data_IF_985730549787
#
_entry.id   IF_985730549787
#
_cell.length_a   1.000
_cell.length_b   1.000
_cell.length_c   1.000
_cell.angle_alpha   90.00
_cell.angle_beta   90.00
_cell.angle_gamma   90.00
#
_symmetry.space_group_name_H-M   'P 1'
#
loop_
_entity.id
_entity.type
_entity.pdbx_description
1 polymer ?
#
# COMPACT_ATOMS: atom_id res chain seq x y z
N UNK A 1 -22.26 9.71 -2.64
CA UNK A 1 -23.80 9.98 -2.76
C UNK A 1 -24.31 10.99 -1.64
N UNK A 2 -24.12 10.54 -0.43
CA UNK A 2 -25.38 10.91 0.97
C UNK A 2 -25.05 12.29 1.29
N UNK A 3 -23.64 12.44 1.33
CA UNK A 3 -22.91 13.92 1.73
C UNK A 3 -23.86 14.76 0.70
N UNK A 4 -23.61 14.65 -0.45
CA UNK A 4 -24.15 15.38 -1.24
C UNK A 4 -25.16 15.85 -1.67
N UNK A 5 -26.42 15.01 -1.22
CA UNK A 5 -27.77 15.02 -1.25
C UNK A 5 -27.83 15.69 0.25
N UNK A 6 -27.25 15.43 1.31
CA UNK A 6 -27.86 16.48 2.67
C UNK A 6 -27.19 17.87 2.20
N UNK A 7 -26.25 18.05 1.68
CA UNK A 7 -25.93 19.73 1.33
C UNK A 7 -27.10 20.35 0.57
N UNK A 8 -27.64 19.65 -0.41
CA UNK A 8 -28.69 19.68 -1.30
C UNK A 8 -30.11 20.17 -0.87
N UNK A 9 -30.27 19.07 0.32
CA UNK A 9 -31.38 19.26 0.76
C UNK A 9 -31.22 20.43 1.84
N UNK A 10 -29.95 21.07 2.50
CA UNK A 10 -29.37 22.05 3.58
C UNK A 10 -29.63 23.17 3.04
N UNK A 11 -29.00 23.25 1.86
CA UNK A 11 -28.86 24.76 0.76
C UNK A 11 -29.78 24.09 -0.55
N UNK A 12 -30.72 24.44 -0.41
CA UNK A 12 -31.39 24.62 -2.02
C UNK A 12 -31.30 25.25 -3.05
N UNK A 13 -31.27 24.96 -4.14
CA UNK A 13 -31.19 26.26 -5.06
C UNK A 13 -32.18 26.95 -5.29
N UNK A 14 -32.10 28.35 -5.42
CA UNK A 14 -32.92 29.35 -5.46
C UNK A 14 -33.04 29.73 -6.88
N UNK A 15 -32.33 29.63 -7.79
CA UNK A 15 -31.85 29.63 -9.82
C UNK A 15 -32.92 28.82 -10.48
N UNK A 16 -33.80 29.42 -11.00
CA UNK A 16 -34.68 28.77 -11.84
C UNK A 16 -34.13 28.07 -13.03
N UNK A 17 -33.32 28.34 -13.19
CA UNK A 17 -32.57 27.82 -14.48
C UNK A 17 -31.86 26.67 -13.97
N UNK A 18 -30.54 27.18 -12.91
CA UNK A 18 -29.94 25.92 -12.31
C UNK A 18 -30.64 24.60 -12.20
N UNK A 19 -31.65 25.18 -11.32
CA UNK A 19 -32.94 23.91 -10.84
C UNK A 19 -32.88 23.07 -12.21
N UNK A 20 -33.66 24.35 -13.37
CA UNK A 20 -33.98 22.71 -14.60
C UNK A 20 -33.07 22.08 -15.10
N UNK A 21 -31.81 22.97 -15.27
CA UNK A 21 -30.72 22.23 -15.71
C UNK A 21 -30.42 20.88 -14.93
N UNK A 22 -30.55 21.32 -13.58
CA UNK A 22 -30.64 19.70 -12.61
C UNK A 22 -31.71 18.64 -12.81
N UNK A 23 -32.55 18.83 -13.11
CA UNK A 23 -34.40 18.13 -13.25
C UNK A 23 -33.93 17.85 -14.60
N UNK A 24 -33.51 18.17 -15.26
CA UNK A 24 -33.27 17.73 -16.86
C UNK A 24 -32.52 16.64 -16.94
N UNK A 25 -31.17 16.67 -15.99
CA UNK A 25 -30.19 15.26 -16.03
C UNK A 25 -31.27 14.27 -14.78
N UNK A 26 -31.98 14.65 -13.64
CA UNK A 26 -32.74 13.48 -13.62
C UNK A 26 -33.66 12.95 -14.21
N UNK A 27 -34.28 13.57 -14.99
CA UNK A 27 -35.17 13.14 -15.69
C UNK A 27 -34.54 12.01 -17.17
N UNK A 28 -33.33 12.58 -17.68
CA UNK A 28 -32.94 11.54 -18.41
C UNK A 28 -32.22 10.22 -17.69
N UNK A 29 -31.84 10.60 -16.45
CA UNK A 29 -31.47 9.16 -15.85
C UNK A 29 -32.94 8.40 -15.43
N UNK A 30 -34.00 8.80 -15.04
CA UNK A 30 -34.82 8.49 -15.07
C UNK A 30 -35.48 7.74 -16.22
N UNK A 31 -35.31 8.36 -17.53
CA UNK A 31 -36.04 7.62 -18.37
C UNK A 31 -35.07 6.18 -19.51
N UNK A 32 -33.85 6.45 -18.35
CA UNK A 32 -32.87 5.23 -19.42
C UNK A 32 -32.53 4.18 -17.88
N UNK A 33 -33.49 3.33 -17.93
CA UNK A 33 -33.24 2.59 -16.79
C UNK A 33 -31.75 1.68 -16.58
N UNK A 34 -31.96 1.11 -18.26
CA UNK A 34 -30.78 -0.16 -18.25
C UNK A 34 -29.32 1.01 -17.83
N UNK A 35 -29.15 2.33 -18.65
CA UNK A 35 -28.23 3.03 -18.78
C UNK A 35 -27.65 3.74 -17.03
N UNK A 36 -29.12 3.87 -16.39
CA UNK A 36 -28.87 4.03 -14.99
C UNK A 36 -28.06 2.84 -14.41
N UNK A 37 -28.52 1.88 -14.47
CA UNK A 37 -27.65 0.86 -13.47
C UNK A 37 -26.42 0.63 -13.91
N UNK A 38 -26.04 0.57 -15.41
CA UNK A 38 -24.99 0.54 -15.75
C UNK A 38 -23.65 1.78 -14.87
N UNK A 39 -24.37 3.20 -15.01
CA UNK A 39 -23.80 4.18 -14.43
C UNK A 39 -23.68 3.43 -12.90
N UNK A 40 -24.57 3.37 -12.09
CA UNK A 40 -24.40 3.09 -10.79
C UNK A 40 -23.63 1.88 -10.47
N UNK A 41 -23.26 0.59 -11.43
CA UNK A 41 -22.31 -0.42 -11.02
C UNK A 41 -20.73 0.49 -11.22
N UNK A 42 -20.70 1.06 -12.28
CA UNK A 42 -19.45 2.34 -12.55
C UNK A 42 -18.83 2.77 -10.75
N UNK A 43 -20.14 3.72 -10.58
CA UNK A 43 -20.50 4.57 -9.20
C UNK A 43 -20.09 3.74 -7.96
N UNK A 44 -20.05 2.28 -7.90
CA UNK A 44 -19.69 1.79 -7.02
C UNK A 44 -18.68 1.44 -6.77
N UNK A 45 -17.81 1.50 -8.14
CA UNK A 45 -16.59 1.12 -8.13
C UNK A 45 -15.56 2.42 -7.67
N UNK A 46 -16.08 3.32 -7.72
CA UNK A 46 -15.17 4.43 -7.48
C UNK A 46 -15.49 4.45 -5.84
N UNK A 47 -13.88 5.09 -5.22
CA UNK A 47 -13.82 5.22 -3.49
C UNK A 47 -14.02 6.90 -3.46
N UNK A 48 -14.38 7.27 -2.43
CA UNK A 48 -14.88 8.58 -1.70
C UNK A 48 -13.65 9.36 -1.86
N UNK A 49 -13.37 9.60 -3.43
CA UNK A 49 -12.27 10.92 -3.76
C UNK A 49 -12.37 12.09 -2.90
N UNK A 50 -13.04 12.77 -2.64
CA UNK A 50 -13.35 13.62 -1.56
C UNK A 50 -12.92 13.80 -0.32
N UNK A 51 -12.72 12.47 -0.08
CA UNK A 51 -12.13 12.02 1.10
C UNK A 51 -10.43 11.63 0.63
N UNK A 52 -10.43 11.26 -0.27
CA UNK A 52 -8.75 10.71 -0.52
C UNK A 52 -8.33 12.16 -0.82
N UNK A 53 -8.67 12.84 -1.13
CA UNK A 53 -8.12 14.45 -1.68
C UNK A 53 -7.98 14.96 -0.44
N UNK A 54 -8.61 15.10 0.82
CA UNK A 54 -8.77 15.60 1.30
C UNK A 54 -7.52 14.86 2.48
N UNK A 55 -7.28 13.61 2.31
CA UNK A 55 -6.48 13.03 3.32
C UNK A 55 -4.52 13.46 2.54
N UNK A 56 -4.74 13.41 0.97
CA UNK A 56 -3.75 13.71 0.14
C UNK A 56 -3.16 15.07 0.75
N UNK A 57 -3.86 16.36 1.01
CA UNK A 57 -4.38 17.27 1.03
C UNK A 57 -3.30 17.66 2.72
N UNK A 58 -3.85 17.08 3.24
CA UNK A 58 -3.48 16.75 5.11
C UNK A 58 -1.80 16.05 5.17
N UNK A 59 -1.80 15.63 4.35
CA UNK A 59 -0.34 14.91 4.28
C UNK A 59 -0.44 13.83 5.01
N UNK A 60 -2.17 12.87 4.83
CA UNK A 60 -2.08 12.11 6.08
C UNK A 60 -2.47 10.63 5.53
N UNK A 61 -2.36 10.86 4.32
CA UNK A 61 -2.76 9.60 3.00
C UNK A 61 -1.74 8.66 3.18
N UNK A 62 -2.15 7.58 3.10
CA UNK A 62 -1.01 5.79 2.83
C UNK A 62 -1.14 5.55 1.67
N UNK A 63 -0.23 4.36 1.57
CA UNK A 63 0.08 4.09 0.32
C UNK A 63 -1.45 3.10 0.07
N UNK A 64 -2.13 2.33 1.04
CA UNK A 64 -3.58 1.95 0.23
C UNK A 64 -4.55 2.95 -0.37
N UNK A 65 -4.53 4.00 0.18
CA UNK A 65 -5.65 5.31 -0.37
C UNK A 65 -4.73 5.54 -1.68
N UNK A 66 -3.92 5.66 -1.50
CA UNK A 66 -3.29 5.69 -3.26
C UNK A 66 -3.79 5.06 -4.10
N UNK A 67 -3.43 3.37 -3.84
CA UNK A 67 -4.44 2.41 -4.40
C UNK A 67 -5.67 2.63 -4.76
N UNK A 68 -6.21 3.14 -3.90
CA UNK A 68 -7.87 3.14 -3.85
C UNK A 68 -8.09 4.22 -5.06
N UNK A 69 -7.13 5.64 -4.73
CA UNK A 69 -7.65 6.24 -5.75
C UNK A 69 -7.12 5.87 -7.31
N UNK A 70 -6.10 5.07 -6.99
CA UNK A 70 -5.81 4.51 -8.65
C UNK A 70 -6.82 3.76 -9.11
N UNK A 71 -7.35 2.96 -8.36
CA UNK A 71 -8.52 1.93 -8.77
C UNK A 71 -9.87 2.63 -9.02
N UNK A 72 -9.73 3.78 -8.78
CA UNK A 72 -10.86 4.74 -9.22
C UNK A 72 -11.23 5.55 -10.38
N UNK A 73 -9.41 5.99 -10.70
CA UNK A 73 -9.66 6.16 -11.71
C UNK A 73 -9.54 5.48 -13.07
N UNK A 74 -9.25 4.16 -12.82
CA UNK A 74 -9.22 3.16 -13.71
C UNK A 74 -10.91 2.95 -14.32
N UNK A 75 -11.99 3.44 -13.44
CA UNK A 75 -13.33 3.82 -13.85
C UNK A 75 -13.50 4.52 -14.80
N UNK A 76 -12.66 5.20 -15.04
CA UNK A 76 -13.35 7.19 -15.64
C UNK A 76 -13.28 6.53 -17.25
N UNK A 77 -12.81 5.96 -17.43
CA UNK A 77 -13.01 5.81 -19.27
C UNK A 77 -14.33 5.09 -19.25
N UNK A 78 -14.78 4.06 -18.45
CA UNK A 78 -16.03 3.41 -18.93
C UNK A 78 -17.24 3.88 -17.82
N UNK A 79 -16.92 4.88 -17.04
CA UNK A 79 -17.99 6.10 -16.42
C UNK A 79 -18.52 7.00 -17.63
N UNK A 80 -17.04 7.49 -18.26
CA UNK A 80 -17.59 8.35 -19.10
C UNK A 80 -18.08 8.08 -20.34
N UNK A 81 -17.92 6.91 -20.83
CA UNK A 81 -18.79 6.26 -21.94
C UNK A 81 -20.28 5.95 -21.66
N UNK A 82 -20.42 5.21 -20.59
CA UNK A 82 -22.11 5.42 -19.73
C UNK A 82 -22.48 6.60 -19.34
N UNK A 83 -21.84 7.49 -19.16
CA UNK A 83 -22.86 8.90 -19.22
C UNK A 83 -23.05 9.43 -20.17
N UNK A 84 -22.09 9.62 -21.51
CA UNK A 84 -22.06 9.55 -22.40
C UNK A 84 -23.65 9.40 -23.53
N UNK A 85 -23.80 8.17 -23.34
CA UNK A 85 -25.54 7.62 -23.11
C UNK A 85 -26.56 8.43 -23.22
N UNK A 86 -26.30 8.90 -22.61
CA UNK A 86 -27.69 10.15 -21.87
C UNK A 86 -28.15 11.22 -23.05
N UNK A 87 -27.03 11.62 -23.60
CA UNK A 87 -27.36 12.41 -24.85
C UNK A 87 -27.80 13.86 -23.87
N UNK A 88 -27.88 14.13 -22.37
CA UNK A 88 -28.05 15.57 -22.56
C UNK A 88 -26.95 16.65 -22.23
N UNK A 89 -27.48 17.40 -23.42
CA UNK A 89 -26.82 18.41 -23.24
C UNK A 89 -26.41 19.45 -22.03
N UNK A 90 -26.91 19.36 -21.08
CA UNK A 90 -26.06 19.49 -19.37
C UNK A 90 -24.85 18.58 -18.96
N UNK A 91 -25.53 17.17 -19.15
CA UNK A 91 -23.64 16.25 -18.96
C UNK A 91 -22.99 16.31 -19.86
N UNK A 92 -23.54 16.50 -21.11
CA UNK A 92 -22.34 16.85 -21.99
C UNK A 92 -21.38 17.63 -22.14
N UNK A 93 -21.90 18.92 -21.31
CA UNK A 93 -21.38 20.38 -20.73
C UNK A 93 -20.16 19.75 -20.07
N UNK A 94 -20.41 19.13 -18.87
CA UNK A 94 -19.64 18.42 -18.00
C UNK A 94 -19.07 17.71 -18.27
N UNK A 95 -18.85 16.42 -19.54
CA UNK A 95 -18.22 15.80 -20.17
C UNK A 95 -17.07 16.25 -21.22
N UNK A 96 -17.51 17.97 -21.24
CA UNK A 96 -16.34 18.46 -21.97
C UNK A 96 -14.80 18.68 -21.02
N UNK A 97 -15.06 18.54 -20.08
CA UNK A 97 -14.06 19.14 -19.06
C UNK A 97 -13.43 17.79 -18.19
N UNK A 98 -13.88 16.46 -18.65
CA UNK A 98 -13.72 15.42 -18.06
C UNK A 98 -11.97 15.27 -18.43
N UNK A 99 -11.76 14.55 -17.66
CA UNK A 99 -9.90 14.14 -17.87
C UNK A 99 -9.83 12.71 -17.11
N UNK A 100 -9.57 11.56 -17.29
CA UNK A 100 -9.28 10.30 -17.02
C UNK A 100 -8.06 10.00 -15.97
N UNK A 101 -7.50 11.31 -15.88
CA UNK A 101 -6.22 11.21 -15.34
C UNK A 101 -5.06 9.85 -15.31
N UNK A 102 -4.89 9.95 -16.86
CA UNK A 102 -4.14 8.48 -17.25
C UNK A 102 -3.03 8.74 -16.76
N UNK A 103 -2.39 10.29 -16.57
CA UNK A 103 -0.86 10.51 -15.70
C UNK A 103 -0.87 9.86 -14.61
N UNK A 104 -2.35 10.49 -13.90
CA UNK A 104 -2.09 9.96 -12.59
C UNK A 104 -1.98 8.35 -12.09
N UNK A 105 -2.88 7.74 -12.85
CA UNK A 105 -2.73 6.41 -12.79
C UNK A 105 -1.48 5.49 -12.91
N UNK A 106 -0.94 5.95 -13.94
CA UNK A 106 0.58 5.68 -14.38
C UNK A 106 1.49 6.03 -13.64
N UNK A 107 1.54 7.03 -12.81
CA UNK A 107 2.54 7.33 -11.43
C UNK A 107 2.44 6.48 -10.83
N UNK A 108 0.98 6.11 -10.23
CA UNK A 108 0.64 5.58 -8.84
C UNK A 108 0.94 3.90 -9.64
N UNK A 109 0.43 3.36 -10.08
CA UNK A 109 0.87 1.79 -10.68
C UNK A 109 2.82 1.56 -10.74
N UNK A 110 2.83 2.61 -11.77
CA UNK A 110 4.32 2.05 -11.82
C UNK A 110 5.00 2.22 -10.41
N UNK A 111 4.76 3.27 -9.57
CA UNK A 111 5.72 3.34 -7.90
C UNK A 111 5.01 2.55 -7.18
N UNK A 112 3.85 2.51 -6.91
CA UNK A 112 2.94 1.79 -5.44
C UNK A 112 2.85 0.01 -5.62
N UNK A 113 3.15 -0.63 -5.16
CA UNK A 113 2.77 -2.05 -5.23
C UNK A 113 1.27 -1.99 -5.18
N UNK A 114 0.68 -3.18 -5.78
CA UNK A 114 -0.69 -3.58 -5.68
C UNK A 114 -1.67 -3.73 -4.08
N UNK A 115 -1.08 -4.47 -3.15
CA UNK A 115 -1.27 -4.70 -1.64
C UNK A 115 -0.30 -4.09 -0.97
N UNK A 116 -0.19 -2.42 -0.72
CA UNK A 116 0.69 -2.44 -0.03
C UNK A 116 0.27 -2.61 1.73
N UNK A 117 1.02 -2.49 2.41
CA UNK A 117 0.49 -2.70 4.32
C UNK A 117 -0.11 -1.19 4.60
N UNK A 118 -0.66 -1.84 5.64
CA UNK A 118 -0.93 -0.07 6.36
C UNK A 118 -0.34 0.94 7.01
N UNK A 119 0.81 0.56 7.50
CA UNK A 119 1.95 1.08 8.26
C UNK A 119 3.33 1.55 7.08
N UNK A 120 3.65 2.90 7.05
CA UNK A 120 4.60 3.23 6.37
C UNK A 120 6.27 2.63 6.91
N UNK A 121 6.31 2.34 8.25
CA UNK A 121 6.95 1.64 8.98
C UNK A 121 7.30 -0.29 8.84
N UNK A 122 6.48 -0.89 8.13
CA UNK A 122 6.37 -2.06 7.28
C UNK A 122 7.15 -1.67 6.25
N UNK A 123 7.68 -1.32 5.50
CA UNK A 123 8.05 -1.03 4.30
C UNK A 123 7.25 -1.72 3.09
N UNK A 124 8.38 -2.27 1.82
CA UNK A 124 7.61 -2.99 0.58
C UNK A 124 6.14 -2.03 0.55
N UNK A 125 6.07 -0.74 -0.04
CA UNK A 125 5.53 0.65 -0.48
C UNK A 125 5.32 0.22 -2.02
N UNK A 126 6.88 0.91 -1.66
CA UNK A 126 7.03 0.96 -3.81
C UNK A 126 7.22 -0.22 -4.59
N UNK A 127 7.16 -0.64 -5.93
CA UNK A 127 7.70 -1.65 -6.80
C UNK A 127 9.21 -1.45 -6.62
N UNK A 128 9.86 -2.38 -7.25
CA UNK A 128 11.10 -2.56 -8.10
C UNK A 128 11.65 -1.88 -9.07
N UNK A 129 12.31 -0.79 -9.44
CA UNK A 129 12.38 0.01 -10.27
C UNK A 129 12.17 1.43 -10.25
N UNK A 130 11.52 1.54 -8.78
CA UNK A 130 10.97 2.83 -9.01
C UNK A 130 11.80 3.92 -8.70
N UNK A 131 13.21 3.56 -8.14
CA UNK A 131 14.31 4.27 -7.70
C UNK A 131 14.81 3.50 -6.86
N UNK A 132 16.62 3.57 -7.83
CA UNK A 132 17.66 3.15 -8.01
C UNK A 132 18.13 2.71 -7.03
N UNK A 133 18.38 3.90 -5.80
CA UNK A 133 18.87 3.54 -4.24
C UNK A 133 18.68 2.77 -3.26
N UNK A 134 16.99 3.09 -3.45
CA UNK A 134 16.23 2.03 -2.64
C UNK A 134 16.55 0.37 -3.09
N UNK A 135 15.92 0.56 -4.28
CA UNK A 135 16.55 -0.81 -4.72
C UNK A 135 18.11 -1.54 -4.31
N UNK A 136 19.05 -0.53 -4.06
CA UNK A 136 20.42 -1.33 -4.01
C UNK A 136 20.25 -1.41 -2.56
N UNK A 137 19.24 -0.55 -1.82
CA UNK A 137 19.26 -0.44 -0.03
C UNK A 137 18.58 -2.10 0.00
N UNK A 138 17.29 -2.28 -0.74
CA UNK A 138 16.45 -3.28 -0.55
C UNK A 138 17.27 -5.11 -0.58
N UNK A 139 18.80 -4.72 -1.85
CA UNK A 139 19.22 -5.22 -2.14
C UNK A 139 20.37 -6.03 -0.86
N UNK A 140 20.85 -4.57 -0.80
CA UNK A 140 21.87 -5.23 0.98
C UNK A 140 21.39 -5.63 2.13
N UNK A 141 20.12 -5.45 2.29
CA UNK A 141 19.18 -5.68 3.84
C UNK A 141 18.81 -7.56 3.24
N UNK A 142 18.39 -7.59 1.95
CA UNK A 142 18.33 -9.26 1.09
C UNK A 142 19.40 -10.33 1.51
N UNK A 143 20.23 -9.62 1.08
CA UNK A 143 21.64 -10.36 0.69
C UNK A 143 21.74 -10.28 2.22
N UNK A 144 21.90 -9.56 3.60
CA UNK A 144 22.70 -9.50 4.77
C UNK A 144 21.95 -10.39 5.64
N UNK A 145 20.15 -10.57 5.40
CA UNK A 145 19.50 -11.55 6.01
C UNK A 145 19.64 -13.07 5.36
N UNK A 146 20.14 -12.91 4.16
CA UNK A 146 20.44 -13.95 3.36
C UNK A 146 21.64 -14.77 3.86
N UNK A 147 22.07 -14.41 4.00
CA UNK A 147 23.66 -14.14 4.90
C UNK A 147 24.01 -14.77 6.42
N UNK A 148 22.92 -14.29 7.03
CA UNK A 148 23.10 -14.31 8.10
C UNK A 148 21.77 -15.84 8.25
N UNK A 149 20.69 -16.13 7.72
CA UNK A 149 20.28 -17.39 7.50
C UNK A 149 21.05 -18.81 7.49
N UNK A 150 21.88 -18.30 5.52
CA UNK A 150 23.30 -19.35 5.55
C UNK A 150 24.77 -19.55 6.77
N UNK A 151 24.67 -18.75 7.49
CA UNK A 151 25.57 -18.75 8.38
C UNK A 151 24.79 -19.62 9.72
N UNK A 152 23.66 -19.35 10.03
CA UNK A 152 22.58 -20.22 10.96
C UNK A 152 23.14 -21.41 10.48
N UNK A 153 22.70 -22.04 9.22
CA UNK A 153 22.83 -23.20 9.16
C UNK A 153 24.29 -23.86 8.69
N UNK A 154 25.33 -23.55 8.63
CA UNK A 154 26.37 -23.81 8.59
C UNK A 154 26.99 -24.20 10.09
N UNK A 155 27.02 -22.54 10.99
CA UNK A 155 26.99 -23.21 12.48
C UNK A 155 26.25 -24.42 13.03
N UNK A 156 25.10 -24.63 12.60
CA UNK A 156 24.26 -25.47 13.45
C UNK A 156 24.98 -26.97 12.84
N UNK A 157 25.73 -27.09 11.51
CA UNK A 157 25.94 -27.89 11.03
C UNK A 157 27.31 -29.01 11.74
N UNK A 158 28.20 -27.29 11.75
CA UNK A 158 29.53 -27.14 12.04
C UNK A 158 29.42 -27.98 13.66
N UNK A 159 28.67 -27.20 14.67
CA UNK A 159 28.23 -27.48 15.99
C UNK A 159 27.51 -28.88 16.54
N UNK A 160 26.52 -29.57 15.64
CA UNK A 160 25.60 -30.69 15.98
C UNK A 160 24.36 -30.38 16.39
N UNK A 161 24.24 -28.91 16.83
CA UNK A 161 22.72 -28.18 17.52
C UNK A 161 21.90 -27.57 16.77
N UNK A 162 20.67 -28.13 16.79
CA UNK A 162 19.91 -27.90 15.91
C UNK A 162 19.20 -26.81 16.24
N UNK A 163 19.12 -26.52 17.62
CA UNK A 163 18.36 -25.25 18.16
C UNK A 163 18.73 -24.05 18.38
N UNK A 164 20.38 -24.03 17.85
CA UNK A 164 21.40 -22.97 17.39
C UNK A 164 20.35 -21.51 17.10
N UNK A 165 20.13 -20.61 16.96
CA UNK A 165 19.78 -19.28 16.55
C UNK A 165 20.96 -18.02 16.65
N UNK A 166 21.07 -17.12 15.45
CA UNK A 166 21.52 -16.53 14.98
C UNK A 166 20.11 -15.28 15.75
N UNK A 167 20.70 -14.22 16.48
CA UNK A 167 20.28 -12.65 17.08
C UNK A 167 20.97 -11.93 16.69
N UNK A 168 19.93 -11.02 17.00
CA UNK A 168 20.48 -9.33 16.93
C UNK A 168 20.24 -8.48 18.08
N UNK A 169 21.40 -7.65 18.24
CA UNK A 169 21.12 -6.84 20.06
C UNK A 169 21.88 -5.50 19.54
N UNK A 170 21.44 -4.51 20.00
CA UNK A 170 21.47 -2.58 20.05
C UNK A 170 22.73 -2.77 20.16
N UNK A 171 23.52 -3.50 21.93
CA UNK A 171 24.68 -3.20 22.50
C UNK A 171 25.87 -4.19 21.51
N UNK A 172 25.88 -5.39 21.45
CA UNK A 172 27.07 -5.82 20.64
C UNK A 172 26.61 -6.79 19.44
N UNK A 173 25.60 -6.00 18.88
CA UNK A 173 25.41 -6.40 17.36
C UNK A 173 25.05 -8.03 17.36
N UNK A 174 25.12 -8.59 16.57
CA UNK A 174 24.82 -10.02 16.07
C UNK A 174 25.35 -11.59 17.05
N UNK A 175 24.98 -11.98 17.53
CA UNK A 175 25.16 -13.59 18.10
C UNK A 175 24.48 -14.72 18.07
N UNK A 176 25.06 -15.54 18.80
CA UNK A 176 24.78 -16.68 18.50
C UNK A 176 24.20 -17.33 19.59
N UNK A 177 22.58 -17.63 20.02
CA UNK A 177 22.13 -17.96 21.46
C UNK A 177 21.41 -19.67 21.01
N UNK A 178 22.52 -20.18 22.42
CA UNK A 178 22.66 -21.51 22.55
C UNK A 178 22.35 -21.62 24.19
N UNK A 179 21.44 -22.56 23.71
CA UNK A 179 20.35 -23.47 24.98
C UNK A 179 21.83 -24.11 25.76
N UNK A 180 21.53 -23.75 27.11
CA UNK A 180 22.24 -24.65 27.78
C UNK A 180 22.83 -25.84 28.22
N UNK A 181 21.84 -26.73 27.71
CA UNK A 181 21.60 -28.17 27.63
C UNK A 181 22.62 -28.87 26.48
N UNK A 182 23.38 -27.47 25.38
CA UNK A 182 23.92 -27.62 24.85
C UNK A 182 25.67 -27.15 24.90
N UNK A 183 25.98 -26.50 26.27
CA UNK A 183 26.99 -26.07 26.62
C UNK A 183 28.10 -26.53 26.14
N UNK A 184 28.18 -28.44 25.98
CA UNK A 184 29.32 -28.89 26.38
C UNK A 184 29.87 -29.05 24.75
N UNK A 185 28.72 -28.51 23.89
CA UNK A 185 29.37 -28.72 22.17
C UNK A 185 29.29 -27.46 21.34
N UNK A 186 29.80 -26.30 22.20
CA UNK A 186 29.72 -25.14 22.22
C UNK A 186 31.41 -25.16 21.73
N UNK A 187 31.87 -24.33 20.44
CA UNK A 187 33.42 -24.61 20.06
C UNK A 187 34.14 -23.46 21.12
N UNK A 188 35.29 -24.23 21.39
CA UNK A 188 36.17 -23.09 21.81
C UNK A 188 36.31 -21.84 21.45
N UNK A 189 36.51 -21.69 20.43
CA UNK A 189 36.43 -20.72 19.43
C UNK A 189 35.36 -19.02 19.24
N UNK A 190 34.45 -19.63 20.37
CA UNK A 190 33.15 -19.05 20.53
C UNK A 190 33.15 -17.98 21.69
N UNK A 191 33.31 -16.26 21.57
CA UNK A 191 33.39 -15.88 22.86
C UNK A 191 32.50 -15.25 23.47
N UNK A 192 32.03 -16.08 24.72
CA UNK A 192 30.32 -15.95 25.42
C UNK A 192 30.05 -13.89 26.01
N UNK A 193 29.04 -13.91 25.72
CA UNK A 193 28.79 -12.39 25.65
C UNK A 193 27.94 -11.82 26.88
N UNK A 194 27.20 -12.68 26.90
CA UNK A 194 25.86 -13.15 27.90
C UNK A 194 24.98 -14.59 28.27
N UNK A 195 24.95 -14.66 29.66
CA UNK A 195 24.61 -15.36 30.54
C UNK A 195 22.95 -15.62 30.72
N UNK A 196 22.12 -15.96 30.09
CA UNK A 196 20.54 -16.11 30.02
C UNK A 196 20.05 -16.86 30.86
N UNK A 197 18.54 -17.23 31.65
CA UNK A 197 18.62 -18.02 32.35
C UNK A 197 18.44 -19.39 31.84
N UNK A 198 18.11 -19.69 30.90
CA UNK A 198 18.12 -20.86 30.01
C UNK A 198 19.36 -20.95 28.59
N UNK A 199 19.97 -20.20 28.63
CA UNK A 199 20.99 -19.75 27.21
C UNK A 199 21.95 -18.93 27.59
N UNK A 200 22.87 -18.94 26.85
CA UNK A 200 24.32 -18.20 26.48
C UNK A 200 24.35 -17.87 25.22
N UNK A 201 24.76 -16.37 25.31
CA UNK A 201 24.91 -15.54 23.72
C UNK A 201 26.50 -15.74 23.69
N UNK A 202 26.79 -16.01 21.84
CA UNK A 202 28.33 -16.31 21.76
C UNK A 202 28.43 -15.41 20.41
N UNK A 203 29.99 -14.88 20.05
CA UNK A 203 30.16 -14.27 19.10
C UNK A 203 30.93 -14.83 18.29
N UNK A 204 30.68 -16.01 17.69
CA UNK A 204 32.24 -16.41 16.56
C UNK A 204 32.91 -15.48 15.90
N UNK A 205 33.74 -16.05 15.41
CA UNK A 205 35.00 -15.14 14.77
C UNK A 205 34.15 -14.77 12.68
N UNK A 206 33.28 -15.27 12.40
CA UNK A 206 32.83 -15.33 11.35
C UNK A 206 31.65 -14.14 11.69
N UNK A 207 30.96 -14.19 12.88
CA UNK A 207 30.31 -12.96 13.04
C UNK A 207 30.62 -11.49 13.34
N UNK A 208 32.28 -11.49 13.72
CA UNK A 208 32.55 -10.39 14.18
C UNK A 208 33.34 -9.80 12.94
N UNK A 209 33.51 -10.52 11.63
CA UNK A 209 33.87 -9.81 10.44
C UNK A 209 32.58 -8.82 9.84
#
# INVERSE_FOLDING_TARGET
>A
GARRIRDWVIKPLVDKEKIKRRLDIVSKFKSLPLNRQETRDFLEEIFDLERLLGKITLSVCNARDLVSLKNSIETFPNLYKALEKYESSQLLNYLKHWDNLENLYDLIEKNIVDDPPMGLKEGNLFKSGCNKELDQLKDISRKGKSWIASLESEEKEKTGISVLKIGFNKIYGYYIEITKKHSDRVPKDYIRKQSLVNAERFISPKLKE
#
